data_IF_441196560638
#
_entry.id   IF_441196560638
#
_cell.length_a   1.000
_cell.length_b   1.000
_cell.length_c   1.000
_cell.angle_alpha   90.00
_cell.angle_beta   90.00
_cell.angle_gamma   90.00
#
_symmetry.space_group_name_H-M   'P 1'
#
loop_
_entity.id
_entity.type
_entity.pdbx_description
1 polymer ?
#
# COMPACT_ATOMS: atom_id res chain seq x y z
N UNK A 1 8.57 -4.75 -6.06
CA UNK A 1 8.08 -5.76 -5.66
C UNK A 1 7.67 -5.90 -4.40
N UNK A 2 8.78 -5.78 -3.73
CA UNK A 2 9.28 -5.73 -2.19
C UNK A 2 8.14 -4.50 -1.33
N UNK A 3 8.20 -3.53 -1.78
CA UNK A 3 7.37 -2.70 -1.16
C UNK A 3 5.72 -2.96 -1.06
N UNK A 4 5.46 -3.40 -1.62
CA UNK A 4 3.73 -3.81 -1.85
C UNK A 4 3.42 -5.13 -1.18
N UNK A 5 4.80 -6.49 -1.11
CA UNK A 5 4.77 -7.47 -0.33
C UNK A 5 5.04 -6.91 1.00
N UNK A 6 5.25 -5.63 1.09
CA UNK A 6 5.34 -5.02 2.94
C UNK A 6 4.39 -4.47 3.35
N UNK A 7 3.92 -3.65 2.17
CA UNK A 7 2.28 -3.22 2.81
C UNK A 7 1.00 -4.48 2.94
N UNK A 8 0.95 -5.56 2.70
CA UNK A 8 -0.12 -6.73 2.96
C UNK A 8 0.16 -7.15 3.80
N UNK A 9 1.64 -7.23 4.15
CA UNK A 9 1.94 -8.19 5.05
C UNK A 9 1.92 -7.06 6.49
N UNK A 10 2.64 -6.22 6.33
CA UNK A 10 1.89 -4.93 7.65
C UNK A 10 0.66 -4.94 7.89
N UNK A 11 -0.57 -4.73 6.61
CA UNK A 11 -2.04 -5.08 6.81
C UNK A 11 -2.48 -5.99 7.75
N UNK A 12 -2.14 -7.36 6.88
CA UNK A 12 -2.15 -8.55 7.98
C UNK A 12 -1.91 -8.85 9.13
N UNK A 13 -0.80 -8.53 9.39
CA UNK A 13 0.38 -8.64 10.72
C UNK A 13 -0.32 -7.87 11.53
N UNK A 14 -0.52 -6.76 11.35
CA UNK A 14 -1.35 -5.35 12.07
C UNK A 14 -2.84 -5.55 12.48
N UNK A 15 -3.24 -6.36 11.92
CA UNK A 15 -4.69 -6.63 11.41
C UNK A 15 -5.42 -8.02 12.39
N UNK A 16 -4.31 -8.92 12.46
CA UNK A 16 -4.40 -10.12 13.28
C UNK A 16 -4.64 -10.51 14.95
N UNK A 17 -5.11 -11.21 15.29
CA UNK A 17 -5.22 -11.26 16.47
C UNK A 17 -4.17 -10.99 17.43
N UNK A 18 -3.86 -10.56 18.55
CA UNK A 18 -2.56 -11.02 19.71
C UNK A 18 -2.01 -9.67 19.52
N UNK A 19 -0.49 -9.89 20.68
CA UNK A 19 0.61 -8.90 19.93
C UNK A 19 1.49 -9.02 18.23
N UNK A 20 1.64 -8.27 17.98
CA UNK A 20 2.51 -7.82 17.38
C UNK A 20 3.96 -6.87 17.20
N UNK A 21 4.78 -7.77 17.18
CA UNK A 21 6.48 -7.43 16.99
C UNK A 21 6.44 -6.09 16.30
N UNK A 22 7.98 -5.33 16.02
CA UNK A 22 7.85 -4.14 15.88
C UNK A 22 7.55 -4.33 14.41
N UNK A 23 8.23 -5.65 13.54
CA UNK A 23 8.18 -5.58 12.26
C UNK A 23 7.44 -4.75 11.25
N UNK A 24 6.55 -5.24 11.84
CA UNK A 24 4.92 -4.41 10.64
C UNK A 24 5.22 -3.11 10.68
N UNK A 25 5.43 -2.41 11.88
CA UNK A 25 5.42 -0.99 11.88
C UNK A 25 6.47 -0.41 10.61
N UNK A 26 7.75 -0.69 10.73
CA UNK A 26 8.67 -0.85 9.79
C UNK A 26 8.48 -0.88 8.43
N UNK A 27 7.65 -1.73 8.34
CA UNK A 27 7.37 -1.82 6.54
C UNK A 27 6.14 -1.29 6.07
N UNK A 28 5.41 -0.86 7.38
CA UNK A 28 4.03 0.01 7.01
C UNK A 28 5.13 2.00 6.83
N UNK A 29 6.20 1.85 7.16
CA UNK A 29 6.69 3.21 6.69
C UNK A 29 7.22 3.68 5.46
N UNK A 30 8.05 2.43 5.54
CA UNK A 30 8.46 2.24 3.72
C UNK A 30 7.55 2.51 2.76
N UNK A 31 6.02 1.51 3.28
CA UNK A 31 5.17 1.69 2.18
C UNK A 31 4.89 3.74 2.03
N UNK A 32 4.71 4.04 3.05
CA UNK A 32 4.22 5.10 3.19
C UNK A 32 5.30 7.03 2.66
N UNK A 33 6.82 5.88 2.47
CA UNK A 33 7.57 6.85 2.24
C UNK A 33 7.24 6.38 0.75
N UNK A 34 7.32 5.34 0.23
CA UNK A 34 7.46 5.08 -1.48
C UNK A 34 5.87 5.84 -1.82
N UNK A 35 4.79 5.07 -1.67
CA UNK A 35 3.41 6.12 -1.36
C UNK A 35 3.70 7.90 -1.57
N UNK A 36 4.42 8.35 -1.33
CA UNK A 36 4.85 9.66 -1.09
C UNK A 36 5.52 10.15 -2.43
N UNK A 37 6.32 9.22 -2.94
CA UNK A 37 7.28 9.49 -3.80
C UNK A 37 6.80 9.18 -4.75
N UNK A 38 5.93 7.70 -4.82
CA UNK A 38 5.03 7.79 -6.29
C UNK A 38 4.23 8.89 -6.50
N UNK A 39 3.43 9.43 -5.47
CA UNK A 39 2.77 10.61 -6.12
C UNK A 39 3.44 12.10 -6.16
N UNK A 40 4.23 12.10 -5.84
CA UNK A 40 5.24 13.40 -6.06
C UNK A 40 5.68 13.00 -7.79
N UNK A 41 6.44 11.71 -8.08
CA UNK A 41 6.40 11.54 -9.52
C UNK A 41 5.24 11.50 -10.12
N UNK A 42 4.06 11.15 -10.35
CA UNK A 42 2.88 11.29 -10.93
C UNK A 42 2.77 12.69 -11.22
N UNK A 43 2.95 13.75 -11.04
CA UNK A 43 2.87 15.18 -11.03
C UNK A 43 3.86 15.05 -12.57
N UNK A 44 5.01 14.20 -12.85
CA UNK A 44 5.90 14.63 -14.13
C UNK A 44 5.40 13.90 -14.97
N UNK A 45 4.52 12.45 -15.22
CA UNK A 45 3.90 11.62 -15.87
C UNK A 45 3.31 12.54 -17.00
N UNK A 46 3.64 12.31 -17.76
CA UNK A 46 2.20 12.94 -19.12
C UNK A 46 1.15 11.99 -19.26
N UNK A 47 0.28 11.50 -18.68
CA UNK A 47 -1.01 10.62 -18.87
C UNK A 47 -2.29 11.98 -18.67
N UNK A 48 -3.57 11.13 -18.78
CA UNK A 48 -5.02 11.80 -18.65
C UNK A 48 -4.81 12.20 -17.10
N UNK A 49 -5.52 13.50 -16.95
CA UNK A 49 -5.87 14.09 -15.79
C UNK A 49 -7.09 13.32 -14.61
N UNK A 50 -7.86 12.05 -15.56
CA UNK A 50 -8.81 11.94 -14.45
C UNK A 50 -7.81 10.41 -13.98
N UNK A 51 -6.87 9.58 -15.18
CA UNK A 51 -6.38 8.70 -14.21
C UNK A 51 -5.12 8.94 -13.35
N UNK A 52 -4.54 10.19 -13.67
CA UNK A 52 -3.66 11.00 -12.78
C UNK A 52 -4.24 10.98 -11.01
N UNK A 53 -5.52 11.49 -11.19
CA UNK A 53 -6.45 12.04 -10.05
C UNK A 53 -6.95 10.94 -9.21
N UNK A 54 -7.35 9.51 -10.24
CA UNK A 54 -7.52 8.24 -9.43
C UNK A 54 -6.70 7.56 -9.12
N UNK A 55 -4.94 7.44 -9.40
CA UNK A 55 -3.77 6.81 -9.35
C UNK A 55 -3.71 7.58 -7.80
N UNK A 56 -3.70 8.87 -7.83
CA UNK A 56 -3.38 9.74 -6.31
C UNK A 56 -4.45 9.40 -5.29
N UNK A 57 -5.68 9.22 -5.85
CA UNK A 57 -6.27 8.60 -4.42
C UNK A 57 -6.21 7.21 -4.26
N UNK A 58 -5.70 6.50 -5.30
CA UNK A 58 -5.99 5.13 -4.58
C UNK A 58 -4.19 4.69 -3.80
N UNK A 59 -3.18 6.01 -3.78
CA UNK A 59 -2.40 6.29 -3.22
C UNK A 59 -2.32 6.42 -1.77
N UNK A 60 -3.16 7.65 -1.91
CA UNK A 60 -3.77 8.15 -0.29
C UNK A 60 -4.40 7.16 0.68
N UNK A 61 -5.46 6.21 -0.45
CA UNK A 61 -6.37 5.52 0.17
C UNK A 61 -5.37 4.58 0.85
N UNK A 62 -4.12 4.24 0.29
CA UNK A 62 -3.84 2.82 0.72
C UNK A 62 -2.73 3.65 1.94
N UNK A 63 -2.11 4.50 1.89
CA UNK A 63 -0.92 5.13 2.47
C UNK A 63 -1.67 5.42 4.05
N UNK A 64 -3.16 6.05 4.47
CA UNK A 64 -4.19 6.23 4.96
C UNK A 64 -4.60 4.78 5.70
N UNK A 65 -4.67 3.46 5.27
CA UNK A 65 -4.87 2.41 5.38
C UNK A 65 -4.15 2.02 6.23
N UNK A 66 -2.64 1.57 5.38
CA UNK A 66 -1.61 0.98 6.36
C UNK A 66 -1.22 1.96 7.81
N UNK A 67 -1.15 3.48 7.58
CA UNK A 67 -1.20 3.81 8.56
C UNK A 67 -2.05 3.54 9.97
N UNK A 68 -3.70 3.78 9.50
CA UNK A 68 -4.67 2.99 10.23
C UNK A 68 -3.89 1.85 10.99
N UNK A 69 -3.87 0.55 10.10
CA UNK A 69 -3.48 -0.51 10.77
C UNK A 69 -2.55 -0.54 11.67
N UNK A 70 -1.32 0.21 11.31
CA UNK A 70 -0.06 -0.05 12.49
C UNK A 70 -0.70 1.04 13.54
N UNK A 71 -1.42 1.85 13.78
CA UNK A 71 -1.86 3.15 14.61
C UNK A 71 -3.17 1.94 15.45
N UNK A 72 -3.44 1.09 14.73
CA UNK A 72 -4.05 0.15 15.85
C UNK A 72 -3.68 -0.80 16.29
N UNK A 73 -2.81 -1.23 15.70
CA UNK A 73 -1.62 -2.46 16.20
C UNK A 73 -0.74 -2.19 17.61
N UNK A 74 -0.64 -0.85 17.36
CA UNK A 74 0.74 -0.20 18.51
C UNK A 74 -0.04 0.94 19.22
N UNK A 75 -1.13 0.58 19.01
CA UNK A 75 -1.88 1.85 20.39
C UNK A 75 -1.82 1.42 22.00
N UNK A 76 -1.13 1.83 23.11
CA UNK A 76 -0.94 1.66 24.12
C UNK A 76 -2.55 1.20 25.05
N UNK A 77 -3.26 1.44 24.59
CA UNK A 77 -4.57 0.75 25.16
C UNK A 77 -5.21 -0.18 24.69
N UNK A 78 -5.20 -1.35 25.08
CA UNK A 78 -6.32 -1.91 24.08
C UNK A 78 -7.45 -2.28 24.61
N UNK A 79 -8.93 -1.46 24.37
CA UNK A 79 -10.63 -1.40 24.35
C UNK A 79 -10.82 -2.80 23.18
N UNK A 80 -12.01 -2.76 23.38
CA UNK A 80 -12.81 -3.52 22.50
C UNK A 80 -12.99 -3.22 21.53
N UNK A 81 -13.15 -1.69 21.30
CA UNK A 81 -13.76 -0.97 20.27
C UNK A 81 -12.14 -1.64 19.54
N UNK A 82 -11.45 -1.20 20.01
CA UNK A 82 -10.25 -1.06 19.09
C UNK A 82 -9.76 -2.08 18.30
N UNK A 83 -10.05 -3.15 19.06
CA UNK A 83 -10.02 -5.04 18.44
C UNK A 83 -11.18 -5.25 17.33
N UNK A 84 -11.71 -4.36 17.72
CA UNK A 84 -13.15 -4.52 16.50
C UNK A 84 -12.64 -4.24 15.33
N UNK A 85 -12.12 -2.63 15.51
CA UNK A 85 -11.95 -1.66 14.43
C UNK A 85 -10.65 -2.19 13.86
N UNK A 86 -9.15 -2.79 14.40
CA UNK A 86 -8.50 -3.57 13.56
C UNK A 86 -8.98 -5.07 13.29
N UNK A 87 -9.96 -5.90 13.86
CA UNK A 87 -10.40 -7.15 12.96
C UNK A 87 -10.81 -6.49 11.27
N UNK A 88 -11.36 -5.16 11.49
CA UNK A 88 -12.36 -4.47 10.40
C UNK A 88 -11.24 -3.97 9.31
N UNK A 89 -9.76 -4.14 9.80
CA UNK A 89 -8.84 -3.58 8.67
C UNK A 89 -8.44 -4.87 8.67
N UNK A 90 -8.47 -6.06 8.57
CA UNK A 90 -8.17 -7.48 7.96
C UNK A 90 -8.37 -7.90 6.49
N UNK A 91 -7.57 -7.54 5.87
CA UNK A 91 -7.42 -7.54 4.04
C UNK A 91 -7.90 -6.13 3.54
N UNK A 92 -6.78 -5.96 2.00
CA UNK A 92 -7.09 -4.81 1.57
C UNK A 92 -8.75 -4.84 1.45
N UNK A 93 -9.07 -3.79 1.26
CA UNK A 93 -10.38 -3.02 0.73
C UNK A 93 -10.12 -2.98 -0.59
N UNK A 94 -11.49 -2.52 -1.29
CA UNK A 94 -11.49 -3.04 -3.15
C UNK A 94 -10.62 -1.68 -3.64
N UNK A 95 -10.80 -0.56 -3.11
CA UNK A 95 -9.50 0.44 -3.72
C UNK A 95 -8.20 0.12 -3.86
N UNK A 96 -7.76 -0.81 -2.47
CA UNK A 96 -6.30 -1.16 -2.46
C UNK A 96 -6.06 -2.33 -3.25
N UNK A 97 -7.17 -3.12 -3.31
CA UNK A 97 -7.12 -3.93 -4.45
C UNK A 97 -6.64 -3.97 -5.75
N UNK A 98 -7.61 -2.76 -5.98
CA UNK A 98 -7.41 -2.00 -7.59
C UNK A 98 -6.13 -1.21 -7.84
N UNK A 99 -5.35 -0.79 -6.65
CA UNK A 99 -3.98 0.30 -6.69
C UNK A 99 -3.00 -1.23 -7.06
N UNK A 100 -3.42 -2.27 -6.52
CA UNK A 100 -2.45 -3.80 -6.26
C UNK A 100 -2.42 -4.10 -7.85
N UNK A 101 -3.66 -4.02 -8.56
CA UNK A 101 -4.08 -4.74 -9.58
C UNK A 101 -3.43 -3.69 -10.71
N UNK A 102 -3.49 -2.63 -10.62
CA UNK A 102 -2.54 -1.65 -11.61
C UNK A 102 -1.07 -1.67 -11.40
N UNK A 103 -0.85 -1.83 -10.21
CA UNK A 103 0.92 -2.01 -10.20
C UNK A 103 1.42 -3.17 -10.52
N UNK A 104 0.56 -4.33 -10.69
CA UNK A 104 0.79 -5.86 -10.97
C UNK A 104 0.89 -5.34 -12.77
N UNK A 105 -0.10 -5.05 -13.16
CA UNK A 105 -0.38 -4.39 -14.84
C UNK A 105 0.96 -3.56 -15.51
N UNK A 106 1.00 -2.77 -14.60
CA UNK A 106 2.50 -1.50 -15.37
C UNK A 106 4.24 -2.68 -15.19
N UNK A 107 3.80 -3.39 -13.85
CA UNK A 107 5.18 -4.18 -13.58
C UNK A 107 5.27 -5.43 -14.62
N UNK A 108 4.24 -5.55 -14.96
CA UNK A 108 4.69 -6.41 -16.26
C UNK A 108 4.67 -5.97 -17.81
N UNK A 109 4.20 -4.55 -17.92
CA UNK A 109 4.69 -4.00 -19.21
C UNK A 109 6.04 -3.74 -19.00
N UNK A 110 6.56 -2.88 -17.92
CA UNK A 110 7.61 -2.55 -17.85
C UNK A 110 9.03 -4.05 -17.78
N UNK A 111 8.50 -5.20 -17.34
CA UNK A 111 9.37 -6.23 -17.94
C UNK A 111 9.04 -6.42 -19.40
N UNK A 112 8.34 -6.69 -19.97
CA UNK A 112 8.05 -7.14 -21.23
C UNK A 112 8.54 -5.92 -22.31
N UNK A 113 8.68 -4.83 -21.42
CA UNK A 113 10.23 -3.29 -22.55
C UNK A 113 10.99 -3.61 -22.36
N UNK A 114 11.37 -4.20 -21.43
CA UNK A 114 12.89 -4.61 -21.02
C UNK A 114 13.33 -6.42 -21.42
N UNK A 115 12.61 -6.77 -21.28
CA UNK A 115 12.69 -8.23 -22.38
C UNK A 115 12.64 -8.05 -23.95
N UNK A 116 12.05 -7.13 -24.47
CA UNK A 116 12.62 -6.88 -25.70
C UNK A 116 14.33 -6.31 -26.25
N UNK A 117 14.94 -7.99 -27.18
CA UNK A 117 15.73 -7.69 -27.76
C UNK A 117 16.01 -6.46 -28.62
N UNK A 118 16.75 -5.90 -28.55
CA UNK A 118 17.12 -5.09 -30.03
C UNK A 118 16.53 -3.60 -30.55
N UNK A 119 16.60 -2.69 -30.01
CA UNK A 119 16.87 -1.08 -30.61
C UNK A 119 18.11 -0.69 -31.22
N UNK A 120 19.10 -1.38 -31.62
CA UNK A 120 20.20 -0.66 -32.29
C UNK A 120 19.92 0.34 -33.40
#
# INVERSE_FOLDING_TARGET
>A
MQVRNDAEAAIWECSSPGEVDESPAMRGDIVRVAHRKLRRDLLAVRADRELKDEIHRLLLYHEWYVHSAVTCAYAPVRSRRLVESRARLAGLGAPARLLRDLHHGLGRELAALTERPGVR
#
